data_IF_161211483794
#
_entry.id   IF_161211483794
#
_cell.length_a   1.000
_cell.length_b   1.000
_cell.length_c   1.000
_cell.angle_alpha   90.00
_cell.angle_beta   90.00
_cell.angle_gamma   90.00
#
_symmetry.space_group_name_H-M   'P 1'
#
loop_
_entity.id
_entity.type
_entity.pdbx_description
1 polymer ?
#
# COMPACT_ATOMS: atom_id res chain seq x y z
N UNK A 1 17.37 60.82 -84.10
CA UNK A 1 17.99 61.80 -83.73
C UNK A 1 18.34 61.35 -81.71
N UNK A 2 19.37 61.45 -81.73
CA UNK A 2 20.47 62.38 -81.31
C UNK A 2 21.09 62.06 -79.78
N UNK A 3 22.28 61.02 -79.98
CA UNK A 3 24.07 61.56 -79.99
C UNK A 3 24.46 62.38 -78.80
N UNK A 4 24.94 61.79 -78.01
CA UNK A 4 26.35 62.34 -77.93
C UNK A 4 26.86 61.56 -76.85
N UNK A 5 27.76 60.80 -76.19
CA UNK A 5 29.09 60.83 -75.97
C UNK A 5 29.64 61.87 -74.61
N UNK A 6 30.33 61.65 -73.81
CA UNK A 6 31.44 61.53 -73.85
C UNK A 6 31.99 61.16 -72.18
N UNK A 7 32.95 60.42 -72.14
CA UNK A 7 34.31 60.44 -71.84
C UNK A 7 35.11 61.05 -70.50
N UNK A 8 35.85 60.02 -69.26
CA UNK A 8 36.68 60.21 -69.00
C UNK A 8 36.35 60.72 -67.66
N UNK A 9 37.68 60.26 -67.10
CA UNK A 9 38.93 59.92 -66.34
C UNK A 9 39.13 58.85 -65.01
N UNK A 10 39.70 58.11 -64.92
CA UNK A 10 40.69 57.14 -63.70
C UNK A 10 41.09 58.15 -62.77
N UNK A 11 40.61 57.66 -61.40
CA UNK A 11 41.49 57.54 -60.06
C UNK A 11 41.51 56.36 -59.28
N UNK A 12 43.05 55.74 -59.46
CA UNK A 12 43.07 55.07 -58.62
C UNK A 12 43.48 54.80 -57.14
N UNK A 13 43.14 54.96 -56.28
CA UNK A 13 43.24 54.86 -54.85
C UNK A 13 43.07 53.08 -53.83
N UNK A 14 43.85 52.76 -53.72
CA UNK A 14 44.26 51.82 -53.25
C UNK A 14 43.87 51.91 -51.82
N UNK A 15 43.02 51.19 -50.97
CA UNK A 15 42.82 51.42 -49.70
C UNK A 15 42.34 49.56 -49.03
N UNK A 16 43.47 49.48 -48.31
CA UNK A 16 43.51 48.01 -47.72
C UNK A 16 41.85 47.55 -47.33
N UNK A 17 41.88 46.11 -47.44
CA UNK A 17 40.96 45.17 -46.84
C UNK A 17 41.21 45.20 -45.50
N UNK A 18 40.40 45.46 -44.35
CA UNK A 18 39.75 45.24 -42.98
C UNK A 18 38.89 43.77 -43.04
N UNK A 19 39.23 42.83 -43.15
CA UNK A 19 38.72 41.74 -42.47
C UNK A 19 38.29 41.64 -41.18
N UNK A 20 36.62 41.97 -40.87
CA UNK A 20 35.98 42.03 -40.09
C UNK A 20 35.14 40.37 -40.03
N UNK A 21 35.91 40.17 -39.26
CA UNK A 21 35.35 38.38 -38.73
C UNK A 21 33.98 38.35 -37.75
N UNK A 22 32.91 38.53 -38.59
CA UNK A 22 31.47 38.33 -37.87
C UNK A 22 31.87 36.92 -36.89
N UNK A 23 32.12 37.35 -35.86
CA UNK A 23 31.73 36.17 -34.33
C UNK A 23 30.42 35.74 -34.44
N UNK A 24 29.90 34.84 -34.76
CA UNK A 24 28.84 34.21 -34.36
C UNK A 24 28.88 34.14 -32.62
N UNK A 25 27.88 34.72 -31.66
CA UNK A 25 27.76 34.29 -30.66
C UNK A 25 27.45 32.88 -30.24
N UNK A 26 28.77 32.25 -29.49
CA UNK A 26 28.47 30.82 -29.33
C UNK A 26 27.70 30.69 -28.48
N UNK A 27 26.19 30.05 -28.60
CA UNK A 27 25.28 29.48 -27.51
C UNK A 27 25.72 28.52 -27.00
N UNK A 28 26.35 29.17 -25.43
CA UNK A 28 26.28 28.06 -24.52
C UNK A 28 25.26 26.84 -24.47
N UNK A 29 25.27 25.41 -24.84
CA UNK A 29 24.75 24.83 -24.73
C UNK A 29 24.69 24.92 -23.56
N UNK A 30 23.62 25.00 -22.45
CA UNK A 30 23.05 24.09 -21.18
C UNK A 30 22.89 22.89 -21.56
N UNK A 31 23.63 22.44 -20.88
CA UNK A 31 23.98 21.12 -20.74
C UNK A 31 23.61 20.56 -19.36
N UNK A 32 21.96 21.03 -19.43
CA UNK A 32 21.85 20.21 -18.20
C UNK A 32 21.14 18.63 -18.56
N UNK A 33 21.97 18.27 -17.43
CA UNK A 33 21.80 16.55 -17.51
C UNK A 33 20.17 16.10 -17.63
N UNK A 34 19.80 15.56 -18.98
CA UNK A 34 18.83 14.82 -19.59
C UNK A 34 18.24 13.98 -18.39
N UNK A 35 17.31 14.29 -17.60
CA UNK A 35 17.33 13.58 -16.58
C UNK A 35 16.56 12.40 -17.38
N UNK A 36 16.68 10.94 -17.34
CA UNK A 36 16.19 9.98 -18.13
C UNK A 36 14.63 10.11 -17.47
N UNK A 37 14.00 10.62 -18.52
CA UNK A 37 12.48 10.62 -18.36
C UNK A 37 12.14 9.15 -18.59
N UNK A 38 11.95 8.16 -17.74
CA UNK A 38 11.59 6.74 -17.92
C UNK A 38 10.00 6.79 -18.93
N UNK A 39 9.71 5.66 -19.58
CA UNK A 39 8.98 5.43 -20.04
C UNK A 39 7.44 6.05 -19.74
N UNK A 40 6.47 7.11 -20.38
CA UNK A 40 5.58 7.36 -19.18
C UNK A 40 4.39 6.28 -19.26
N UNK A 41 4.00 6.58 -17.68
CA UNK A 41 2.91 5.25 -17.41
C UNK A 41 1.75 5.90 -18.02
N UNK A 42 1.09 4.00 -18.98
CA UNK A 42 -0.03 4.15 -19.81
C UNK A 42 -1.41 3.98 -19.07
N UNK A 43 -1.17 2.86 -18.00
CA UNK A 43 -2.03 2.46 -16.90
C UNK A 43 -1.67 2.22 -15.71
N UNK A 44 -1.98 2.57 -15.14
CA UNK A 44 -1.64 2.09 -13.41
C UNK A 44 -2.43 1.91 -12.56
N UNK A 45 -2.61 0.21 -12.36
CA UNK A 45 -3.78 -0.47 -11.50
C UNK A 45 -3.39 -0.42 -9.92
N UNK A 46 -4.51 0.01 -9.25
CA UNK A 46 -4.30 0.07 -7.62
C UNK A 46 -4.84 -0.78 -6.67
N UNK A 47 -4.69 -1.97 -6.52
CA UNK A 47 -5.27 -2.82 -5.07
C UNK A 47 -5.49 -2.18 -4.06
N UNK A 48 -6.72 -2.02 -3.90
CA UNK A 48 -7.23 -1.78 -2.30
C UNK A 48 -7.81 -2.14 -1.46
N UNK A 49 -8.26 -1.99 -0.16
CA UNK A 49 -9.35 -2.74 0.54
C UNK A 49 -9.88 -1.93 1.44
N UNK A 50 -11.21 -1.92 2.24
CA UNK A 50 -12.03 -1.05 2.28
C UNK A 50 -11.14 -0.91 4.18
N UNK A 51 -9.92 -1.45 4.56
CA UNK A 51 -9.58 -0.78 5.90
C UNK A 51 -8.41 0.20 4.81
N UNK A 52 -8.28 0.52 3.82
CA UNK A 52 -7.15 1.58 3.35
C UNK A 52 -7.84 2.94 3.22
N UNK A 53 -7.78 3.73 4.28
CA UNK A 53 -8.43 4.98 4.20
C UNK A 53 -7.88 5.94 3.22
N UNK A 54 -6.45 5.80 3.21
CA UNK A 54 -5.59 6.55 2.41
C UNK A 54 -5.77 6.83 1.27
N UNK A 55 -6.21 5.13 0.51
CA UNK A 55 -6.64 5.11 -1.54
C UNK A 55 -7.82 4.97 -1.43
N UNK A 56 -9.08 4.71 0.15
CA UNK A 56 -10.12 5.55 -0.17
C UNK A 56 -10.27 6.88 -0.61
N UNK A 57 -9.85 7.65 -0.18
CA UNK A 57 -9.56 8.99 -0.10
C UNK A 57 -8.99 9.27 -1.49
N UNK A 58 -7.68 9.39 -2.12
CA UNK A 58 -6.79 9.43 -2.85
C UNK A 58 -7.61 9.12 -4.05
N UNK A 59 -8.43 7.97 -4.23
CA UNK A 59 -9.31 7.74 -5.46
C UNK A 59 -10.47 8.50 -5.41
N UNK A 60 -11.14 8.95 -4.16
CA UNK A 60 -12.24 10.02 -4.25
C UNK A 60 -11.66 11.53 -4.81
N UNK A 61 -10.52 11.52 -4.62
CA UNK A 61 -10.12 12.79 -4.70
C UNK A 61 -8.96 13.08 -5.90
N UNK A 62 -8.90 12.36 -6.45
CA UNK A 62 -8.77 11.47 -7.86
C UNK A 62 -7.19 12.04 -8.03
N UNK A 63 -6.02 12.02 -6.78
CA UNK A 63 -4.97 12.50 -6.34
C UNK A 63 -3.62 11.65 -6.78
N UNK A 64 -4.25 10.52 -7.66
CA UNK A 64 -3.18 9.41 -8.40
C UNK A 64 -3.84 10.21 -10.11
N UNK A 65 -4.62 10.74 -10.36
CA UNK A 65 -5.13 11.28 -11.44
C UNK A 65 -3.96 12.45 -12.13
N UNK A 66 -4.00 12.92 -10.70
CA UNK A 66 -2.91 14.57 -10.96
C UNK A 66 -1.23 14.36 -10.98
N UNK A 67 -1.20 12.57 -9.90
CA UNK A 67 -0.02 12.57 -10.70
C UNK A 67 0.55 11.99 -11.38
N UNK A 68 -0.14 11.29 -12.05
CA UNK A 68 -0.03 10.14 -13.38
C UNK A 68 -1.22 11.24 -14.70
N UNK A 69 -0.62 12.10 -15.15
CA UNK A 69 -1.57 13.07 -15.76
C UNK A 69 -2.14 12.62 -17.36
N UNK A 70 -1.07 11.51 -17.40
CA UNK A 70 -0.92 10.61 -19.08
C UNK A 70 -1.51 9.07 -18.83
N UNK A 71 -1.43 9.06 -17.46
CA UNK A 71 -2.36 6.84 -17.23
C UNK A 71 -3.57 7.12 -16.93
N UNK A 72 -4.41 5.92 -17.48
CA UNK A 72 -5.42 5.18 -16.79
C UNK A 72 -5.39 5.22 -15.58
N UNK A 73 -5.68 5.03 -14.51
CA UNK A 73 -5.65 4.77 -13.08
C UNK A 73 -7.48 4.10 -12.79
N UNK A 74 -6.46 2.72 -12.51
CA UNK A 74 -8.01 1.20 -12.87
C UNK A 74 -7.66 1.38 -11.19
N UNK A 75 -8.74 1.02 -10.55
CA UNK A 75 -8.91 0.78 -9.27
C UNK A 75 -9.95 -0.47 -9.34
N UNK A 76 -9.11 -1.67 -8.10
CA UNK A 76 -9.36 -2.80 -7.75
C UNK A 76 -9.52 -3.05 -6.51
N UNK A 77 -10.92 -3.15 -5.86
CA UNK A 77 -11.12 -3.78 -4.73
C UNK A 77 -10.97 -5.59 -4.26
N UNK A 78 -10.33 -5.87 -3.22
CA UNK A 78 -10.04 -7.10 -2.80
C UNK A 78 -10.49 -6.98 -1.33
N UNK A 79 -11.18 -8.27 -1.08
CA UNK A 79 -11.59 -8.90 -0.08
C UNK A 79 -10.42 -8.82 1.41
N UNK A 80 -9.47 -8.92 1.25
CA UNK A 80 -8.15 -9.63 1.88
C UNK A 80 -6.69 -9.49 1.35
N UNK A 81 -5.62 -9.25 1.96
CA UNK A 81 -4.15 -8.81 1.20
C UNK A 81 -4.09 -10.36 -0.23
N UNK A 82 -4.23 -11.68 0.43
CA UNK A 82 -4.00 -12.91 0.06
C UNK A 82 -4.17 -12.55 -1.43
N UNK A 83 -5.47 -12.31 -1.53
CA UNK A 83 -5.60 -12.39 -3.26
C UNK A 83 -5.61 -10.72 -3.99
N UNK A 84 -5.06 -9.89 -3.22
CA UNK A 84 -4.36 -8.88 -3.93
C UNK A 84 -3.26 -9.61 -4.04
N UNK A 85 -2.73 -10.00 -3.42
CA UNK A 85 -1.14 -10.13 -3.97
C UNK A 85 -0.77 -11.85 -4.62
N UNK A 86 -2.11 -12.66 -5.31
CA UNK A 86 -2.15 -12.85 -6.32
C UNK A 86 -2.63 -12.24 -7.63
N UNK A 87 -3.26 -11.37 -7.63
CA UNK A 87 -3.52 -10.29 -8.76
C UNK A 87 -2.19 -9.71 -9.23
N UNK A 88 -1.06 -9.18 -8.26
CA UNK A 88 0.10 -8.62 -8.41
C UNK A 88 0.93 -9.84 -9.01
N UNK A 89 1.20 -10.80 -8.62
CA UNK A 89 1.57 -11.93 -9.45
C UNK A 89 1.84 -12.41 -10.47
N UNK A 90 0.58 -11.54 -10.95
CA UNK A 90 -0.11 -11.79 -11.86
C UNK A 90 -0.10 -10.91 -13.54
N UNK A 91 0.54 -9.75 -12.93
CA UNK A 91 0.29 -8.27 -13.54
C UNK A 91 -0.86 -7.82 -13.65
N UNK A 92 -2.24 -8.08 -12.65
CA UNK A 92 -3.21 -7.20 -12.92
C UNK A 92 -3.41 -6.06 -11.96
N UNK A 93 -2.02 -6.13 -11.04
CA UNK A 93 -2.05 -4.72 -10.02
C UNK A 93 -0.78 -4.69 -9.72
N UNK A 94 -0.36 -3.23 -10.26
CA UNK A 94 1.02 -2.73 -9.89
C UNK A 94 1.51 -2.36 -8.69
N UNK A 95 0.11 -1.47 -7.69
CA UNK A 95 0.32 -1.11 -6.38
C UNK A 95 -0.75 -1.67 -5.84
N UNK A 96 -0.28 -1.98 -4.89
CA UNK A 96 -1.57 -2.19 -3.48
C UNK A 96 -1.34 -2.66 -2.03
N UNK A 97 -2.10 -2.37 -1.11
CA UNK A 97 -2.51 -2.27 -0.09
C UNK A 97 -2.40 -3.63 0.58
N UNK A 98 -1.66 -3.82 1.91
CA UNK A 98 -1.77 -5.38 2.69
C UNK A 98 -1.19 -5.27 4.19
N UNK A 99 -1.79 -6.01 4.74
CA UNK A 99 -1.16 -6.48 6.26
C UNK A 99 0.28 -7.34 5.88
N UNK A 100 0.66 -7.52 6.98
CA UNK A 100 2.06 -7.78 7.45
C UNK A 100 1.93 -9.32 6.91
N UNK A 101 1.12 -10.61 7.21
CA UNK A 101 1.02 -11.55 6.49
C UNK A 101 1.10 -11.78 5.13
N UNK A 102 0.19 -11.14 4.45
CA UNK A 102 0.16 -11.79 2.92
C UNK A 102 1.09 -11.50 2.64
N UNK A 103 2.94 -10.37 2.70
CA UNK A 103 3.64 -10.55 1.67
C UNK A 103 4.64 -11.81 2.36
N UNK A 104 4.57 -12.12 3.14
CA UNK A 104 5.43 -13.60 4.14
C UNK A 104 4.43 -14.87 3.22
N UNK A 105 3.93 -15.06 3.28
CA UNK A 105 3.12 -15.87 2.43
C UNK A 105 3.48 -16.18 0.83
N UNK A 106 3.16 -15.19 0.25
CA UNK A 106 3.79 -14.94 -1.31
C UNK A 106 4.87 -15.32 -1.30
N UNK A 107 5.76 -14.53 -0.67
CA UNK A 107 7.70 -14.85 -0.73
C UNK A 107 7.98 -16.49 -0.15
N UNK A 108 7.45 -17.26 0.50
CA UNK A 108 7.72 -18.52 0.97
C UNK A 108 6.77 -18.98 -0.25
N UNK A 109 5.99 -18.66 -0.86
CA UNK A 109 5.13 -18.96 -2.12
C UNK A 109 6.40 -18.83 -3.54
N UNK A 110 7.76 -18.10 -3.25
CA UNK A 110 8.44 -17.61 -4.53
C UNK A 110 7.65 -16.60 -5.15
N UNK A 111 6.56 -15.84 -4.96
CA UNK A 111 6.38 -14.91 -5.47
C UNK A 111 6.57 -13.88 -5.78
N UNK A 112 6.77 -12.95 -6.53
CA UNK A 112 8.05 -11.91 -6.55
C UNK A 112 6.99 -10.54 -6.04
N UNK A 113 7.65 -9.95 -5.54
CA UNK A 113 6.96 -8.61 -4.87
C UNK A 113 7.95 -7.36 -4.26
N UNK A 114 7.71 -6.37 -4.41
CA UNK A 114 8.76 -5.10 -3.42
C UNK A 114 7.85 -4.38 -2.12
N UNK A 115 8.19 -4.77 -1.53
CA UNK A 115 7.33 -3.61 0.03
C UNK A 115 8.38 -1.95 -0.26
N UNK A 116 7.48 -0.92 -0.62
CA UNK A 116 7.90 -0.38 -0.83
C UNK A 116 7.61 1.18 -0.10
N UNK A 117 6.49 0.91 0.64
CA UNK A 117 6.23 1.71 2.20
C UNK A 117 5.13 0.72 2.98
N UNK A 118 5.15 1.44 4.20
CA UNK A 118 4.73 1.05 5.55
C UNK A 118 3.88 2.35 6.04
N UNK A 119 2.91 1.92 6.75
CA UNK A 119 2.01 2.73 7.75
C UNK A 119 2.15 1.66 9.24
N UNK A 120 1.91 2.46 10.29
CA UNK A 120 1.80 1.48 11.50
C UNK A 120 0.43 1.26 11.67
N UNK A 121 0.17 0.04 12.16
CA UNK A 121 -1.50 -0.45 12.38
C UNK A 121 -2.23 0.30 13.95
N UNK A 122 -3.20 0.77 13.62
CA UNK A 122 -3.58 1.01 14.90
C UNK A 122 -4.21 -0.14 16.07
N UNK A 123 -3.81 -0.16 17.14
CA UNK A 123 -3.64 -1.04 18.33
C UNK A 123 -4.59 -2.07 18.22
N UNK A 124 -5.43 -0.75 18.11
CA UNK A 124 -7.12 -1.15 18.73
C UNK A 124 -7.87 -1.69 17.23
N UNK A 125 -7.37 -2.03 16.30
CA UNK A 125 -8.02 -1.94 14.87
C UNK A 125 -8.25 -3.61 14.35
N UNK A 126 -7.49 -4.44 15.35
CA UNK A 126 -7.16 -5.95 15.00
C UNK A 126 -7.58 -6.41 16.68
N UNK A 127 -8.87 -7.73 16.11
CA UNK A 127 -9.09 -8.57 17.53
C UNK A 127 -9.59 -9.56 17.48
N UNK A 128 -9.52 -11.00 18.56
CA UNK A 128 -10.25 -11.72 18.26
C UNK A 128 -11.17 -11.54 19.22
N UNK A 129 -12.48 -11.79 18.20
CA UNK A 129 -13.99 -11.34 19.28
C UNK A 129 -14.75 -12.62 19.60
N UNK A 130 -15.31 -12.80 19.91
CA UNK A 130 -16.68 -13.97 20.53
C UNK A 130 -18.14 -13.38 20.54
N UNK A 131 -19.16 -13.94 20.23
CA UNK A 131 -19.96 -13.67 21.09
C UNK A 131 -20.55 -13.44 22.08
N UNK A 132 -21.57 -12.12 22.26
CA UNK A 132 -22.36 -11.38 23.43
C UNK A 132 -22.23 -12.70 24.42
N UNK A 133 -22.59 -13.96 23.96
CA UNK A 133 -23.10 -14.87 25.31
C UNK A 133 -22.55 -16.04 25.54
N UNK A 134 -21.41 -15.58 24.76
CA UNK A 134 -20.03 -16.60 24.41
C UNK A 134 -19.79 -17.59 26.15
N UNK A 135 -19.31 -18.86 26.24
CA UNK A 135 -19.07 -18.93 27.70
C UNK A 135 -17.43 -19.05 27.70
N UNK A 136 -16.68 -18.49 26.62
CA UNK A 136 -15.27 -18.18 26.44
C UNK A 136 -14.78 -16.77 27.38
N UNK A 137 -13.93 -16.91 28.40
CA UNK A 137 -13.58 -15.76 29.49
C UNK A 137 -12.23 -15.52 28.95
N UNK A 138 -11.35 -16.25 28.83
CA UNK A 138 -9.89 -16.64 28.52
C UNK A 138 -9.47 -16.91 27.26
N UNK A 139 -8.41 -16.53 27.12
CA UNK A 139 -7.61 -17.05 25.43
C UNK A 139 -7.27 -18.89 25.63
N UNK A 140 -7.09 -18.90 27.01
CA UNK A 140 -6.99 -20.51 26.96
C UNK A 140 -7.94 -21.15 26.87
N UNK A 141 -9.67 -20.65 27.00
CA UNK A 141 -10.90 -21.33 26.68
C UNK A 141 -10.79 -21.16 25.18
N UNK A 142 -9.80 -21.43 24.48
CA UNK A 142 -10.03 -21.06 22.81
C UNK A 142 -9.74 -22.67 22.94
N UNK A 143 -9.68 -23.81 23.34
CA UNK A 143 -9.09 -24.94 23.35
C UNK A 143 -9.95 -25.69 22.67
N UNK A 144 -10.53 -26.14 21.65
CA UNK A 144 -11.62 -26.96 20.87
C UNK A 144 -12.53 -26.28 20.13
N UNK A 145 -12.53 -25.03 20.19
CA UNK A 145 -13.10 -23.44 19.48
C UNK A 145 -13.00 -23.57 17.91
N UNK A 146 -13.83 -23.39 17.27
CA UNK A 146 -14.10 -23.12 15.96
C UNK A 146 -13.97 -21.59 15.73
N UNK A 147 -12.79 -21.47 15.42
CA UNK A 147 -12.06 -20.01 15.17
C UNK A 147 -12.09 -19.88 13.25
N UNK A 148 -12.77 -18.77 13.10
CA UNK A 148 -12.78 -17.99 12.00
C UNK A 148 -11.72 -17.41 11.90
N UNK A 149 -11.08 -17.52 10.71
CA UNK A 149 -9.80 -16.40 9.76
C UNK A 149 -9.59 -16.73 8.82
N UNK A 150 -9.00 -15.25 8.10
CA UNK A 150 -8.72 -15.57 6.91
C UNK A 150 -7.03 -15.95 6.88
N UNK A 151 -7.05 -16.77 6.05
CA UNK A 151 -5.82 -17.75 6.06
C UNK A 151 -4.58 -16.76 5.04
N UNK A 152 -3.59 -16.94 5.70
CA UNK A 152 -2.25 -16.06 5.12
C UNK A 152 -2.53 -14.27 5.47
N UNK A 153 -3.65 -13.61 6.09
CA UNK A 153 -4.16 -12.36 6.62
C UNK A 153 -3.18 -12.04 7.78
N UNK A 154 -3.31 -10.55 8.38
CA UNK A 154 -2.46 -10.11 9.65
C UNK A 154 -3.56 -10.70 10.92
N UNK A 155 -4.76 -10.96 10.72
CA UNK A 155 -5.53 -11.67 11.57
C UNK A 155 -5.15 -13.13 12.09
N UNK A 156 -4.59 -13.88 11.16
CA UNK A 156 -4.31 -14.77 10.81
C UNK A 156 -2.78 -14.75 11.84
N UNK A 157 -2.07 -13.69 11.75
CA UNK A 157 -0.65 -13.68 12.58
C UNK A 157 -1.16 -13.30 13.91
N UNK A 158 -2.10 -12.50 14.56
CA UNK A 158 -2.49 -12.21 15.67
C UNK A 158 -3.50 -13.79 16.13
N UNK A 159 -4.11 -14.31 15.80
CA UNK A 159 -4.43 -15.68 15.76
C UNK A 159 -3.70 -16.66 16.37
N UNK A 160 -2.38 -16.86 15.98
CA UNK A 160 -1.07 -17.37 15.55
C UNK A 160 -0.57 -16.69 17.10
N UNK A 161 -0.33 -15.38 17.22
CA UNK A 161 0.17 -15.02 18.30
C UNK A 161 -0.36 -15.10 19.70
N UNK A 162 -1.68 -15.05 19.27
CA UNK A 162 -2.95 -15.24 20.87
C UNK A 162 -2.63 -17.01 21.17
N UNK A 163 -2.68 -17.63 20.09
CA UNK A 163 -2.46 -19.08 20.70
C UNK A 163 -1.02 -19.62 21.62
N UNK A 164 0.33 -19.16 20.70
CA UNK A 164 0.89 -18.88 21.52
C UNK A 164 1.55 -18.45 22.86
N UNK A 165 0.45 -17.29 23.12
CA UNK A 165 0.74 -16.43 24.56
C UNK A 165 -0.54 -17.93 25.39
N UNK A 166 -0.99 -18.15 24.77
CA UNK A 166 -1.93 -19.41 25.48
C UNK A 166 -1.93 -20.94 25.67
N UNK A 167 -0.34 -20.81 25.05
CA UNK A 167 0.20 -22.40 25.11
C UNK A 167 -0.89 -23.12 24.68
N UNK A 168 -1.13 -23.04 23.46
CA UNK A 168 -1.64 -23.65 22.41
C UNK A 168 -1.72 -23.89 20.82
N UNK A 169 -1.40 -24.85 20.55
CA UNK A 169 -0.78 -25.47 19.49
C UNK A 169 -2.60 -25.12 17.98
N UNK A 170 -1.75 -25.01 16.41
CA UNK A 170 -3.08 -24.81 15.46
C UNK A 170 -4.43 -26.30 15.91
N UNK A 171 -3.62 -27.37 16.27
CA UNK A 171 -4.11 -28.88 16.42
C UNK A 171 -5.08 -28.68 17.56
N UNK A 172 -5.10 -27.86 18.69
CA UNK A 172 -6.16 -27.39 19.50
C UNK A 172 -6.82 -26.77 19.60
N UNK A 173 -6.87 -26.26 18.31
CA UNK A 173 -8.73 -25.55 17.95
C UNK A 173 -8.92 -25.91 16.72
N UNK A 174 -10.35 -25.81 16.10
CA UNK A 174 -10.79 -26.05 15.02
C UNK A 174 -10.69 -25.14 13.82
N UNK A 175 -9.38 -24.45 13.15
CA UNK A 175 -9.43 -22.89 12.50
C UNK A 175 -10.63 -23.35 11.41
N UNK A 176 -11.46 -22.22 11.21
CA UNK A 176 -12.55 -22.23 9.89
C UNK A 176 -11.87 -21.08 9.01
N UNK A 177 -11.77 -21.58 7.95
CA UNK A 177 -10.84 -20.69 7.21
C UNK A 177 -11.64 -19.83 5.97
N UNK A 178 -12.09 -18.94 6.21
CA UNK A 178 -13.10 -17.64 5.78
C UNK A 178 -12.77 -16.88 5.31
N UNK A 179 -13.44 -16.29 4.17
CA UNK A 179 -12.82 -14.28 3.71
C UNK A 179 -13.85 -13.54 4.67
N UNK A 180 -13.37 -12.34 4.89
CA UNK A 180 -14.40 -11.51 5.99
C UNK A 180 -15.45 -11.40 6.06
N UNK A 181 -16.41 -11.50 5.28
CA UNK A 181 -17.89 -11.49 4.72
C UNK A 181 -18.27 -12.43 4.71
N UNK A 182 -17.78 -13.98 4.50
CA UNK A 182 -18.03 -15.01 4.98
C UNK A 182 -18.35 -15.26 6.18
N UNK A 183 -17.20 -14.97 7.25
CA UNK A 183 -16.81 -15.12 8.53
C UNK A 183 -17.90 -14.50 9.68
N UNK A 184 -18.52 -12.90 9.11
CA UNK A 184 -19.25 -11.99 9.43
C UNK A 184 -20.26 -12.92 9.65
N UNK A 185 -21.00 -13.23 8.71
CA UNK A 185 -22.19 -14.46 8.48
C UNK A 185 -22.36 -15.34 9.02
N UNK A 186 -20.63 -16.26 9.12
CA UNK A 186 -20.95 -17.28 10.33
C UNK A 186 -21.06 -17.01 11.99
N UNK A 187 -20.42 -16.07 12.27
CA UNK A 187 -20.30 -15.34 13.51
C UNK A 187 -22.08 -14.86 14.03
N UNK A 188 -22.72 -14.06 12.87
CA UNK A 188 -23.66 -13.76 13.35
C UNK A 188 -24.82 -14.66 13.50
N UNK A 189 -24.71 -15.80 12.97
CA UNK A 189 -25.35 -16.70 12.75
C UNK A 189 -24.59 -18.14 14.04
N UNK A 190 -24.12 -17.87 14.67
CA UNK A 190 -23.34 -18.36 15.73
C UNK A 190 -22.60 -19.62 15.47
N UNK A 191 -22.19 -20.06 14.22
CA UNK A 191 -21.68 -20.96 13.87
C UNK A 191 -20.36 -21.32 13.86
N UNK A 192 -19.73 -20.34 14.41
CA UNK A 192 -18.03 -20.37 15.05
C UNK A 192 -18.18 -19.74 16.23
N UNK A 193 -16.98 -20.06 16.95
CA UNK A 193 -17.11 -20.04 18.55
C UNK A 193 -16.51 -18.29 18.80
N UNK A 194 -15.12 -18.13 17.97
CA UNK A 194 -14.91 -16.69 17.88
C UNK A 194 -14.20 -16.70 16.58
N UNK A 195 -13.61 -15.35 16.71
CA UNK A 195 -13.32 -14.66 14.87
C UNK A 195 -12.19 -13.48 15.05
N UNK A 196 -10.92 -14.05 14.56
CA UNK A 196 -9.85 -13.09 14.75
C UNK A 196 -9.78 -12.00 13.32
N UNK A 197 -9.84 -10.93 13.38
CA UNK A 197 -10.47 -9.59 12.23
C UNK A 197 -10.21 -8.33 12.75
N UNK A 198 -9.94 -8.13 11.35
CA UNK A 198 -9.93 -6.37 11.61
C UNK A 198 -10.61 -5.48 11.08
N UNK A 199 -10.43 -4.65 10.93
CA UNK A 199 -11.30 -3.20 10.93
C UNK A 199 -11.56 -2.93 9.51
N UNK A 200 -12.83 -2.86 8.91
CA UNK A 200 -14.27 -2.26 9.53
C UNK A 200 -14.71 -3.62 9.78
N UNK A 201 -14.53 -4.64 9.91
CA UNK A 201 -15.66 -6.06 10.15
C UNK A 201 -15.30 -5.88 12.15
N UNK A 202 -14.22 -5.40 12.48
CA UNK A 202 -14.21 -5.38 13.91
C UNK A 202 -15.08 -4.75 14.02
N UNK A 203 -15.57 -2.97 14.10
CA UNK A 203 -15.86 -2.30 14.55
C UNK A 203 -17.64 -2.86 14.05
N UNK A 204 -17.86 -3.41 13.26
CA UNK A 204 -19.35 -3.89 12.77
C UNK A 204 -19.69 -5.08 13.44
N UNK A 205 -18.83 -6.18 13.73
CA UNK A 205 -19.00 -6.75 14.68
C UNK A 205 -19.50 -6.84 16.23
N UNK A 206 -18.87 -5.50 16.81
CA UNK A 206 -18.69 -4.91 17.98
C UNK A 206 -20.13 -3.98 18.10
N UNK A 207 -20.31 -3.54 17.33
CA UNK A 207 -22.04 -2.33 17.06
C UNK A 207 -22.68 -3.58 16.84
N UNK A 208 -22.82 -4.42 15.96
CA UNK A 208 -24.34 -4.49 15.51
C UNK A 208 -24.43 -6.31 15.92
N UNK A 209 -23.53 -6.48 16.32
CA UNK A 209 -23.89 -7.97 16.82
C UNK A 209 -23.06 -8.32 18.24
N UNK A 210 -22.79 -7.17 18.81
CA UNK A 210 -22.32 -6.99 19.95
C UNK A 210 -21.35 -8.15 20.98
N UNK A 211 -20.52 -7.88 19.65
CA UNK A 211 -19.45 -9.38 19.71
C UNK A 211 -18.35 -8.74 21.26
N UNK A 212 -17.73 -9.36 22.01
CA UNK A 212 -17.11 -8.92 23.08
C UNK A 212 -15.65 -9.23 22.57
N UNK A 213 -14.66 -8.41 22.84
CA UNK A 213 -13.41 -8.48 22.85
C UNK A 213 -12.58 -9.62 23.42
N UNK A 214 -12.45 -10.30 23.13
CA UNK A 214 -11.05 -11.00 23.62
C UNK A 214 -9.78 -10.82 24.36
N UNK A 215 -8.96 -10.58 23.11
CA UNK A 215 -7.66 -10.03 23.00
C UNK A 215 -7.50 -9.36 21.88
N UNK A 216 -6.79 -7.80 22.04
CA UNK A 216 -6.38 -7.03 20.63
C UNK A 216 -5.09 -7.18 20.47
N UNK A 217 -5.02 -6.29 18.89
CA UNK A 217 -3.11 -5.82 19.17
C UNK A 217 -2.68 -5.40 20.17
N UNK A 218 -3.59 -4.68 20.60
CA UNK A 218 -2.49 -3.60 21.41
C UNK A 218 -1.86 -4.66 22.85
N UNK A 219 -2.35 -5.82 22.79
CA UNK A 219 -1.72 -6.89 23.57
C UNK A 219 -0.32 -7.89 23.67
N UNK A 220 0.12 -7.52 21.82
CA UNK A 220 1.19 -7.82 21.30
C UNK A 220 1.99 -6.91 20.81
N UNK A 221 3.09 -6.79 20.44
CA UNK A 221 4.34 -6.03 19.45
C UNK A 221 3.39 -5.02 18.72
N UNK A 222 3.89 -3.90 18.51
CA UNK A 222 2.72 -3.28 17.05
C UNK A 222 3.56 -3.72 16.15
N UNK A 223 2.73 -3.91 14.64
CA UNK A 223 2.71 -4.29 13.79
C UNK A 223 2.94 -3.10 12.61
N UNK A 224 2.83 -3.54 11.37
CA UNK A 224 2.41 -2.68 10.55
C UNK A 224 1.58 -3.19 9.10
N UNK A 225 1.08 -2.33 8.50
CA UNK A 225 0.79 -2.43 6.86
C UNK A 225 1.46 -2.08 6.32
N UNK A 226 1.42 -2.73 4.95
CA UNK A 226 2.62 -2.60 3.66
C UNK A 226 1.72 -2.37 2.46
N UNK A 227 2.37 -1.36 1.63
CA UNK A 227 2.36 -0.79 0.55
C UNK A 227 3.34 -1.81 -0.64
N UNK A 228 2.68 -2.62 -1.68
CA UNK A 228 3.69 -3.43 -2.09
C UNK A 228 3.37 -3.33 -3.54
N UNK A 229 4.71 -3.08 -4.39
CA UNK A 229 4.54 -3.01 -5.70
C UNK A 229 4.87 -4.62 -6.65
N UNK A 230 4.60 -3.97 -7.93
CA UNK A 230 4.81 -5.41 -8.98
C UNK A 230 6.01 -5.28 -9.21
N UNK A 231 7.30 -6.17 -9.00
CA UNK A 231 8.85 -5.68 -9.37
C UNK A 231 8.93 -5.59 -11.50
N UNK A 232 8.10 -5.84 -11.83
CA UNK A 232 8.29 -5.48 -13.36
C UNK A 232 7.68 -4.11 -13.18
N UNK A 233 6.28 -3.93 -13.24
CA UNK A 233 6.43 -2.49 -13.13
C UNK A 233 7.45 -1.45 -12.46
N UNK A 234 7.92 -1.44 -11.28
CA UNK A 234 8.69 -0.56 -10.64
C UNK A 234 9.86 -0.62 -11.46
N UNK A 235 11.04 -1.83 -12.31
CA UNK A 235 11.62 -1.92 -12.80
C UNK A 235 11.82 -0.70 -14.50
N UNK A 236 10.26 -0.68 -15.06
CA UNK A 236 10.23 0.07 -15.86
C UNK A 236 9.78 1.19 -15.87
N UNK A 237 9.21 1.63 -14.58
CA UNK A 237 9.02 2.96 -13.77
C UNK A 237 9.19 3.15 -12.79
N UNK A 238 10.35 3.50 -12.55
CA UNK A 238 10.98 3.31 -10.48
C UNK A 238 10.60 4.84 -9.90
N UNK A 239 10.56 5.83 -10.90
CA UNK A 239 10.18 6.66 -10.36
C UNK A 239 8.26 6.79 -9.97
N UNK A 240 7.32 5.88 -10.19
CA UNK A 240 6.28 5.82 -9.85
C UNK A 240 6.18 5.65 -8.57
N UNK A 241 7.18 4.72 -8.31
CA UNK A 241 6.76 4.33 -6.50
C UNK A 241 7.19 5.92 -5.73
N UNK A 242 7.66 6.60 -6.30
CA UNK A 242 8.09 7.87 -5.32
C UNK A 242 6.61 9.06 -5.79
N UNK A 243 6.04 8.85 -6.66
CA UNK A 243 4.62 9.69 -6.77
C UNK A 243 3.48 8.53 -6.74
N UNK A 244 3.53 7.51 -6.41
CA UNK A 244 2.82 6.48 -5.24
C UNK A 244 2.61 7.18 -3.95
N UNK A 245 3.82 7.02 -3.39
CA UNK A 245 4.19 7.44 -1.70
C UNK A 245 3.83 8.31 -1.64
N UNK A 246 3.95 9.59 -2.67
CA UNK A 246 3.56 11.36 -2.79
C UNK A 246 2.18 11.21 -2.37
N UNK A 247 1.20 10.96 -3.49
CA UNK A 247 -0.36 10.72 -3.46
C UNK A 247 -0.86 10.31 -2.01
N UNK A 248 -0.33 8.75 -1.62
CA UNK A 248 -1.18 8.51 -0.56
C UNK A 248 -0.77 9.57 0.50
N UNK A 249 0.64 9.91 0.82
CA UNK A 249 0.94 10.90 1.59
C UNK A 249 0.08 12.56 1.13
N UNK A 250 -0.37 12.95 0.47
CA UNK A 250 -1.46 13.82 0.09
C UNK A 250 -2.60 13.56 0.38
N UNK A 251 -3.13 12.35 0.32
CA UNK A 251 -4.29 11.34 1.10
C UNK A 251 -4.38 12.07 2.58
N UNK A 252 -3.13 11.43 3.14
CA UNK A 252 -2.93 11.88 4.28
C UNK A 252 -3.55 12.97 5.15
N UNK A 253 -2.60 14.14 4.18
CA UNK A 253 -2.58 15.66 4.51
C UNK A 253 -4.40 15.77 4.40
N UNK A 254 -4.45 15.37 3.06
CA UNK A 254 -6.05 15.78 2.99
C UNK A 254 -7.14 15.49 3.80
N UNK A 255 -7.27 14.23 4.38
CA UNK A 255 -7.83 13.36 5.32
C UNK A 255 -7.56 14.14 6.81
N UNK A 256 -6.66 14.93 7.63
CA UNK A 256 -6.37 16.19 8.71
C UNK A 256 -6.64 17.49 8.09
N UNK A 257 -6.72 17.49 7.51
CA UNK A 257 -7.76 18.50 6.78
C UNK A 257 -8.89 19.06 6.73
N UNK A 258 -9.59 17.59 6.25
CA UNK A 258 -11.02 17.47 6.20
C UNK A 258 -12.07 16.18 6.85
N UNK A 259 -11.11 15.66 7.89
CA UNK A 259 -12.04 14.99 8.76
C UNK A 259 -13.05 14.29 8.61
N UNK A 260 -14.34 15.35 8.49
CA UNK A 260 -15.43 15.41 8.46
C UNK A 260 -16.51 14.71 6.99
N UNK A 261 -15.08 15.15 6.11
CA UNK A 261 -15.81 14.80 5.05
C UNK A 261 -14.77 13.87 4.21
N UNK A 262 -13.67 13.26 5.18
CA UNK A 262 -12.83 11.92 4.79
C UNK A 262 -13.77 10.30 5.56
N UNK A 263 -14.60 11.34 6.67
CA UNK A 263 -15.63 10.24 7.40
C UNK A 263 -16.48 9.54 6.47
N UNK A 264 -17.20 10.74 5.72
CA UNK A 264 -18.25 10.38 4.81
C UNK A 264 -17.83 9.71 3.72
N UNK A 265 -16.92 9.85 2.95
CA UNK A 265 -15.99 9.30 1.84
C UNK A 265 -15.75 7.83 2.50
N UNK A 266 -15.13 7.79 3.58
CA UNK A 266 -14.70 6.29 4.21
C UNK A 266 -16.66 5.37 4.29
N UNK A 267 -17.32 6.05 4.53
CA UNK A 267 -18.58 5.27 4.94
C UNK A 267 -19.40 5.62 3.69
N UNK A 268 -19.46 6.24 2.27
CA UNK A 268 -19.90 5.81 1.19
C UNK A 268 -19.25 4.82 0.20
N UNK A 269 -17.83 4.84 0.81
CA UNK A 269 -16.87 4.08 -0.25
C UNK A 269 -17.00 2.16 0.33
N UNK A 270 -17.22 2.43 1.55
CA UNK A 270 -17.21 0.64 2.24
C UNK A 270 -18.58 0.36 2.57
N UNK A 271 -19.72 0.90 1.79
CA UNK A 271 -20.82 0.48 2.37
C UNK A 271 -21.54 0.79 3.51
N UNK A 272 -20.98 1.13 4.80
CA UNK A 272 -20.91 1.01 6.38
C UNK A 272 -21.88 2.20 6.56
N UNK A 273 -22.58 1.89 7.88
CA UNK A 273 -23.60 2.80 8.23
C UNK A 273 -22.38 4.09 9.20
N UNK A 274 -23.02 5.47 9.13
CA UNK A 274 -22.06 6.42 9.68
C UNK A 274 -21.38 5.68 11.28
N UNK A 275 -21.94 5.17 12.01
CA UNK A 275 -21.45 4.83 13.15
C UNK A 275 -20.43 3.81 13.34
N UNK A 276 -20.52 2.84 12.51
CA UNK A 276 -19.67 1.92 11.95
C UNK A 276 -17.96 2.91 11.52
N UNK A 277 -18.44 3.26 10.59
CA UNK A 277 -17.43 4.29 9.68
C UNK A 277 -16.71 5.16 10.93
N UNK A 278 -17.55 5.96 11.95
CA UNK A 278 -16.80 6.54 12.79
C UNK A 278 -16.28 5.97 14.14
N UNK A 279 -16.45 4.41 14.46
CA UNK A 279 -15.67 4.02 14.93
C UNK A 279 -14.09 3.77 14.30
N UNK A 280 -14.33 3.06 12.89
CA UNK A 280 -12.82 2.83 12.70
C UNK A 280 -12.30 4.19 12.21
N UNK A 281 -12.95 5.21 12.47
CA UNK A 281 -12.10 6.55 12.15
C UNK A 281 -11.50 7.03 12.95
N UNK A 282 -12.13 7.02 14.39
CA UNK A 282 -11.66 7.06 15.74
C UNK A 282 -10.37 6.63 16.11
N UNK A 283 -10.10 5.36 15.52
CA UNK A 283 -8.79 3.77 16.00
C UNK A 283 -8.25 4.77 14.96
N UNK A 284 -8.08 5.61 13.99
CA UNK A 284 -7.22 5.50 13.25
C UNK A 284 -6.32 6.56 13.71
N UNK A 285 -4.84 6.19 13.31
CA UNK A 285 -3.78 7.22 13.99
C UNK A 285 -3.86 8.45 12.95
N UNK A 286 -3.44 9.56 13.27
CA UNK A 286 -3.59 11.23 12.94
C UNK A 286 -2.51 11.29 13.45
N UNK A 287 -1.51 12.38 12.52
CA UNK A 287 -1.81 11.61 11.00
C UNK A 287 -0.68 9.82 10.64
N UNK A 288 -0.99 9.85 9.49
CA UNK A 288 -0.86 7.89 9.22
C UNK A 288 0.20 8.18 8.49
N UNK A 289 1.57 8.81 7.97
CA UNK A 289 1.82 9.06 7.01
C UNK A 289 2.75 7.62 6.53
N UNK A 290 2.84 7.68 5.45
CA UNK A 290 3.23 6.43 4.77
C UNK A 290 4.83 6.56 4.67
N UNK A 291 5.49 5.37 5.20
CA UNK A 291 7.00 5.50 5.25
C UNK A 291 8.05 4.80 4.37
N UNK A 292 8.88 4.93 4.66
CA UNK A 292 10.27 3.91 3.60
C UNK A 292 10.21 2.84 4.60
N UNK A 293 10.65 1.67 4.26
CA UNK A 293 11.04 1.06 5.40
C UNK A 293 12.41 1.19 6.14
N UNK A 294 12.06 0.63 7.63
CA UNK A 294 13.21 0.89 8.29
C UNK A 294 13.72 -0.58 8.67
N UNK A 295 15.05 -0.79 8.85
CA UNK A 295 16.12 -1.68 9.45
C UNK A 295 15.09 -2.34 10.85
N UNK A 296 14.14 -1.69 11.78
CA UNK A 296 13.35 -2.22 12.62
C UNK A 296 12.05 -2.82 12.14
N UNK A 297 11.57 -1.96 11.15
CA UNK A 297 10.57 -2.47 10.45
C UNK A 297 10.49 -3.90 10.03
N UNK A 298 11.58 -3.87 8.87
CA UNK A 298 12.14 -4.84 8.27
C UNK A 298 12.30 -6.46 9.62
N UNK A 299 12.86 -5.98 10.35
CA UNK A 299 13.12 -6.80 11.46
C UNK A 299 11.40 -7.59 12.15
N UNK A 300 10.79 -6.34 12.62
CA UNK A 300 9.89 -7.14 13.05
C UNK A 300 8.79 -8.02 12.10
N UNK A 301 9.19 -7.37 10.60
CA UNK A 301 8.12 -8.21 9.57
C UNK A 301 9.01 -9.64 9.83
N UNK A 302 10.40 -9.48 9.91
CA UNK A 302 11.39 -11.24 9.74
C UNK A 302 10.77 -11.79 10.90
N UNK A 303 10.86 -11.30 12.03
CA UNK A 303 10.12 -12.11 13.35
C UNK A 303 8.83 -12.76 13.16
N UNK A 304 7.53 -12.33 12.57
CA UNK A 304 6.61 -12.68 11.73
C UNK A 304 6.94 -13.94 11.27
N UNK A 305 7.38 -13.70 9.85
CA UNK A 305 8.41 -14.84 9.09
C UNK A 305 8.68 -15.84 9.81
N UNK A 306 9.70 -15.63 10.42
CA UNK A 306 9.96 -16.54 11.54
C UNK A 306 9.64 -17.52 12.16
N UNK A 307 8.59 -16.71 12.76
CA UNK A 307 7.52 -17.29 13.92
C UNK A 307 6.29 -18.12 12.82
N UNK A 308 5.99 -18.11 11.51
CA UNK A 308 5.42 -18.64 11.19
C UNK A 308 5.99 -19.83 10.39
N UNK A 309 7.19 -19.84 10.16
CA UNK A 309 8.28 -21.00 9.60
C UNK A 309 8.61 -21.76 11.51
N UNK A 310 8.52 -21.57 12.53
CA UNK A 310 8.52 -22.03 13.38
C UNK A 310 7.23 -23.24 13.76
N UNK A 311 6.21 -22.55 13.33
CA UNK A 311 5.28 -23.01 13.55
C UNK A 311 4.12 -23.76 12.36
N UNK A 312 5.05 -24.14 11.50
CA UNK A 312 4.82 -24.72 10.36
C UNK A 312 3.57 -23.65 9.43
N UNK A 313 3.15 -22.78 9.57
CA UNK A 313 2.68 -22.29 8.70
C UNK A 313 2.28 -21.52 7.01
N UNK A 314 4.48 -21.70 7.12
CA UNK A 314 4.91 -21.50 5.61
C UNK A 314 5.84 -22.76 5.70
N UNK A 315 6.25 -23.24 4.45
CA UNK A 315 6.81 -24.36 3.92
C UNK A 315 8.49 -23.94 4.06
N UNK A 316 8.83 -22.72 4.01
CA UNK A 316 10.37 -22.22 3.98
C UNK A 316 10.62 -21.15 4.67
N UNK A 317 11.93 -20.72 5.38
CA UNK A 317 12.83 -19.83 5.57
C UNK A 317 12.66 -18.52 4.68
N UNK A 318 12.12 -17.55 4.58
CA UNK A 318 12.26 -16.64 3.88
C UNK A 318 13.37 -14.96 4.38
N UNK A 319 13.78 -14.02 3.56
CA UNK A 319 14.53 -12.97 4.05
C UNK A 319 13.79 -12.01 3.30
N UNK A 320 13.07 -11.34 4.25
CA UNK A 320 12.19 -10.20 4.21
C UNK A 320 13.00 -8.93 3.58
N UNK A 321 14.34 -8.61 3.82
CA UNK A 321 14.81 -8.06 3.15
C UNK A 321 15.38 -8.27 1.44
N UNK A 322 15.28 -9.28 1.15
CA UNK A 322 15.26 -9.36 -0.13
C UNK A 322 13.81 -9.13 -1.27
N UNK A 323 12.75 -8.81 -0.10
CA UNK A 323 11.70 -8.11 -1.10
C UNK A 323 11.54 -6.58 -0.94
N UNK A 324 12.81 -5.81 -0.44
CA UNK A 324 12.79 -4.30 0.00
C UNK A 324 12.97 -3.57 -1.17
N UNK A 325 12.15 -2.48 -1.67
CA UNK A 325 12.73 -1.70 -2.76
C UNK A 325 13.31 -0.71 -2.20
N UNK A 326 14.53 -0.19 -2.54
CA UNK A 326 15.26 0.58 -2.56
C UNK A 326 15.63 1.65 -3.81
N UNK A 327 15.50 2.71 -3.68
CA UNK A 327 15.66 3.80 -4.49
C UNK A 327 17.02 3.57 -5.38
N UNK A 328 16.73 3.43 -6.79
CA UNK A 328 17.80 2.98 -7.87
C UNK A 328 18.97 4.16 -7.39
N UNK A 329 20.23 3.48 -7.07
CA UNK A 329 21.41 4.93 -6.42
C UNK A 329 21.17 5.83 -8.09
N UNK A 330 21.78 7.03 -7.96
CA UNK A 330 21.55 7.57 -9.68
C UNK A 330 23.07 7.10 -9.92
N UNK A 331 23.58 6.17 -10.85
CA UNK A 331 24.56 6.35 -11.63
C UNK A 331 24.74 7.18 -12.29
#
# INVERSE_FOLDING_TARGET
>A
MGVLQSFSLIAVTALSLGLAACQKPEQKQDNTPATSAGTPVKTLSIGYQKSSLNLLVARQQALFEQQFPQAKIEWREFPAGPQMLEALAVNVVDFGYVGNTPPIFAQAANKDLRYIGYEVVPEHSQALVIPANSSIKTIADLKGKRIAVQKGSSAHELLAKVLQKAGLSWTDIQPIWLPPADARAAFDKQSIDAWSIWDPYLSAAELDSKAKVLTSAADFPKTYSFYIANPKFITEHPQAVTQFIGGLNSADQWILKNQTLALDIYAQSTGLNKTIAQRVFDRRLKPSPIQTLTPEVIQTQQNIADLFQQVQLIPQKINVQDAVWTLPSKQ
#
